data_IF_326280290632
#
_entry.id   IF_326280290632
#
_cell.length_a   1.000
_cell.length_b   1.000
_cell.length_c   1.000
_cell.angle_alpha   90.00
_cell.angle_beta   90.00
_cell.angle_gamma   90.00
#
_symmetry.space_group_name_H-M   'P 1'
#
loop_
_entity.id
_entity.type
_entity.pdbx_description
1 polymer ?
#
# COMPACT_ATOMS: atom_id res chain seq x y z
N UNK A 1 29.76 -17.68 -6.49
CA UNK A 1 28.80 -16.82 -5.66
C UNK A 1 27.93 -16.33 -5.75
N UNK A 2 28.03 -15.56 -7.23
CA UNK A 2 26.50 -14.77 -7.95
C UNK A 2 25.62 -15.48 -8.12
N UNK A 3 25.54 -16.61 -8.43
CA UNK A 3 24.02 -17.35 -8.30
C UNK A 3 23.43 -17.40 -6.32
N UNK A 4 24.64 -17.37 -5.38
CA UNK A 4 23.92 -17.26 -4.04
C UNK A 4 23.71 -16.04 -4.02
N UNK A 5 24.16 -14.96 -4.75
CA UNK A 5 23.63 -13.45 -4.15
C UNK A 5 21.97 -13.13 -4.88
N UNK A 6 22.35 -13.70 -6.20
CA UNK A 6 20.99 -13.71 -6.89
C UNK A 6 19.85 -14.40 -6.08
N UNK A 7 19.87 -15.43 -5.72
CA UNK A 7 19.16 -16.31 -4.53
C UNK A 7 18.81 -15.55 -3.52
N UNK A 8 19.84 -15.10 -2.55
CA UNK A 8 19.35 -14.18 -1.75
C UNK A 8 18.29 -12.53 -1.97
N UNK A 9 18.86 -12.14 -3.19
CA UNK A 9 17.87 -11.15 -3.64
C UNK A 9 16.64 -11.28 -4.01
N UNK A 10 16.13 -12.57 -4.29
CA UNK A 10 15.09 -12.70 -4.94
C UNK A 10 14.32 -13.50 -3.43
N UNK A 11 14.99 -14.25 -2.49
CA UNK A 11 13.92 -14.55 -1.61
C UNK A 11 13.60 -12.75 -0.58
N UNK A 12 14.84 -12.24 -0.56
CA UNK A 12 14.16 -10.52 0.10
C UNK A 12 13.15 -9.84 -0.94
N UNK A 13 13.54 -10.04 -1.87
CA UNK A 13 12.28 -9.31 -2.92
C UNK A 13 10.94 -9.68 -2.80
N UNK A 14 10.87 -11.42 -2.58
CA UNK A 14 9.59 -11.70 -2.23
C UNK A 14 9.25 -11.64 -0.85
N UNK A 15 10.14 -11.69 0.34
CA UNK A 15 9.55 -11.36 0.87
C UNK A 15 8.84 -9.61 1.35
N UNK A 16 9.48 -8.88 0.33
CA UNK A 16 9.20 -7.58 0.41
C UNK A 16 7.38 -7.50 -0.22
N UNK A 17 7.36 -8.28 -1.32
CA UNK A 17 5.78 -8.64 -2.27
C UNK A 17 5.27 -9.22 -1.09
N UNK A 18 5.36 -10.12 -0.19
CA UNK A 18 4.29 -10.89 0.71
C UNK A 18 4.47 -9.84 2.03
N UNK A 19 5.33 -8.89 2.45
CA UNK A 19 5.02 -8.20 3.75
C UNK A 19 3.78 -6.68 2.84
N UNK A 20 4.21 -6.22 1.61
CA UNK A 20 3.03 -5.78 1.22
C UNK A 20 1.42 -5.98 0.91
N UNK A 21 1.61 -7.38 -0.08
CA UNK A 21 0.41 -7.98 -0.03
C UNK A 21 -0.58 -8.21 0.99
N UNK A 22 -0.16 -8.78 2.29
CA UNK A 22 -0.61 -9.32 2.98
C UNK A 22 -1.31 -8.29 3.88
N UNK A 23 -0.17 -7.13 4.35
CA UNK A 23 -1.02 -5.54 4.73
C UNK A 23 -1.94 -4.50 3.98
N UNK A 24 -2.10 -5.05 2.83
CA UNK A 24 -2.95 -4.74 2.04
C UNK A 24 -4.45 -5.53 1.94
N UNK A 25 -4.37 -6.90 2.33
CA UNK A 25 -5.46 -7.97 2.37
C UNK A 25 -5.92 -7.71 3.57
N UNK A 26 -4.98 -7.67 4.72
CA UNK A 26 -5.37 -7.27 6.41
C UNK A 26 -5.95 -5.76 6.06
N UNK A 27 -5.93 -4.93 5.98
CA UNK A 27 -6.20 -3.55 5.89
C UNK A 27 -7.40 -3.35 5.26
N UNK A 28 -7.77 -4.51 4.24
CA UNK A 28 -8.73 -4.35 3.30
C UNK A 28 -10.11 -5.06 3.91
N UNK A 29 -9.76 -6.15 4.23
CA UNK A 29 -10.81 -6.96 5.48
C UNK A 29 -11.28 -6.43 6.29
N UNK A 30 -10.32 -5.44 7.45
CA UNK A 30 -10.55 -4.99 8.80
C UNK A 30 -11.30 -3.93 8.27
N UNK A 31 -11.06 -2.99 7.17
CA UNK A 31 -11.33 -1.92 7.29
C UNK A 31 -13.01 -1.56 6.54
N UNK A 32 -13.25 -3.31 5.95
CA UNK A 32 -14.77 -3.80 5.30
C UNK A 32 -15.36 -4.33 6.87
N UNK A 33 -14.41 -4.98 7.43
CA UNK A 33 -15.80 -5.74 8.83
C UNK A 33 -16.29 -4.88 9.27
N UNK A 34 -14.87 -3.56 9.54
CA UNK A 34 -15.34 -2.40 10.97
C UNK A 34 -16.49 -1.35 10.57
N UNK A 35 -16.35 -1.37 8.32
CA UNK A 35 -17.54 -0.44 8.43
C UNK A 35 -18.73 -1.23 8.56
N UNK A 36 -19.47 -2.47 8.48
CA UNK A 36 -20.25 -3.04 8.42
C UNK A 36 -20.60 -3.54 9.48
N UNK A 37 -19.67 -3.73 10.74
CA UNK A 37 -19.94 -3.78 12.20
C UNK A 37 -20.87 -2.19 12.68
N UNK A 38 -20.11 -1.21 12.25
CA UNK A 38 -20.37 -0.29 13.28
C UNK A 38 -21.86 0.48 12.13
N UNK A 39 -22.20 -0.24 10.98
CA UNK A 39 -23.43 0.35 10.88
C UNK A 39 -23.54 1.02 9.88
N UNK A 40 -21.96 1.36 9.15
CA UNK A 40 -22.00 1.88 7.46
C UNK A 40 -22.67 0.97 6.50
N UNK A 41 -22.23 1.54 5.45
CA UNK A 41 -22.51 0.76 4.12
C UNK A 41 -21.30 0.32 3.72
N UNK A 42 -21.06 -0.71 2.67
CA UNK A 42 -19.95 -1.08 2.14
C UNK A 42 -18.89 -0.25 2.02
N UNK A 43 -17.58 0.53 1.95
CA UNK A 43 -16.75 1.64 1.83
C UNK A 43 -16.56 1.70 0.48
N UNK A 44 -16.27 0.59 -0.09
CA UNK A 44 -16.06 0.22 -1.46
C UNK A 44 -16.99 -0.27 -2.80
N UNK A 45 -17.34 0.76 -3.95
CA UNK A 45 -17.80 0.02 -4.79
C UNK A 45 -17.18 -1.35 -5.75
N UNK A 46 -18.01 -2.38 -6.06
CA UNK A 46 -17.32 -3.24 -7.08
C UNK A 46 -15.66 -2.89 -8.14
N UNK A 47 -16.54 -1.60 -8.18
CA UNK A 47 -15.63 -1.45 -9.58
C UNK A 47 -14.31 -0.56 -8.66
N UNK A 48 -14.37 -0.25 -7.30
CA UNK A 48 -13.29 0.51 -6.81
C UNK A 48 -12.82 -1.21 -6.13
N UNK A 49 -12.86 -2.03 -5.82
CA UNK A 49 -12.91 -2.81 -5.26
C UNK A 49 -11.45 -3.39 -6.15
N UNK A 50 -12.41 -3.69 -7.30
CA UNK A 50 -11.47 -3.90 -9.25
C UNK A 50 -10.49 -3.30 -9.26
N UNK A 51 -10.44 -2.09 -9.32
CA UNK A 51 -9.14 -0.93 -9.45
C UNK A 51 -8.02 -1.47 -8.27
N UNK A 52 -8.32 -1.15 -7.21
CA UNK A 52 -7.73 -1.78 -5.73
C UNK A 52 -6.99 -3.25 -5.97
N UNK A 53 -7.29 -4.16 -6.25
CA UNK A 53 -6.99 -5.30 -6.49
C UNK A 53 -6.13 -5.46 -7.60
N UNK A 54 -6.72 -4.92 -8.82
CA UNK A 54 -5.94 -5.10 -10.34
C UNK A 54 -4.28 -3.82 -10.20
N UNK A 55 -4.75 -2.64 -10.34
CA UNK A 55 -3.92 -1.56 -10.23
C UNK A 55 -3.27 -1.24 -9.20
N UNK A 56 -3.79 -1.24 -8.20
CA UNK A 56 -3.25 -0.92 -6.52
C UNK A 56 -2.48 -1.66 -6.29
N UNK A 57 -2.93 -2.81 -5.86
CA UNK A 57 -2.01 -4.18 -5.58
C UNK A 57 -1.20 -4.74 -6.48
N UNK A 58 -1.34 -5.19 -8.15
CA UNK A 58 -0.39 -5.86 -9.00
C UNK A 58 1.06 -4.87 -9.31
N UNK A 59 0.70 -3.54 -10.06
CA UNK A 59 2.05 -3.16 -10.27
C UNK A 59 3.00 -2.82 -9.42
N UNK A 60 2.25 -2.12 -8.44
CA UNK A 60 3.60 -1.78 -7.09
C UNK A 60 4.02 -3.15 -6.63
N UNK A 61 3.79 -4.06 -6.02
CA UNK A 61 4.23 -5.40 -5.90
C UNK A 61 4.96 -6.21 -6.76
N UNK A 62 4.68 -5.94 -8.23
CA UNK A 62 5.62 -6.51 -8.96
C UNK A 62 7.18 -5.62 -8.50
N UNK A 63 6.97 -4.29 -8.49
CA UNK A 63 7.93 -3.43 -8.15
C UNK A 63 8.66 -3.69 -7.33
N UNK A 64 8.22 -4.07 -6.32
CA UNK A 64 8.99 -4.79 -4.95
C UNK A 64 9.75 -5.94 -5.33
N UNK A 65 9.19 -7.13 -5.94
CA UNK A 65 9.98 -8.09 -6.82
C UNK A 65 11.07 -7.99 -7.92
N UNK A 66 11.15 -6.93 -8.15
CA UNK A 66 12.55 -6.19 -8.78
C UNK A 66 13.33 -5.61 -8.05
N UNK A 67 13.26 -5.23 -7.05
CA UNK A 67 13.94 -4.19 -6.36
C UNK A 67 15.25 -4.63 -6.51
N UNK A 68 16.41 -3.72 -6.98
CA UNK A 68 17.80 -4.31 -7.05
C UNK A 68 18.76 -5.23 -5.87
N UNK A 69 19.26 -5.77 -6.36
CA UNK A 69 19.74 -6.82 -5.09
C UNK A 69 21.16 -5.79 -4.97
N UNK A 70 21.62 -6.27 -3.09
CA UNK A 70 21.95 -5.14 -2.09
C UNK A 70 22.77 -5.92 -2.34
N UNK A 71 24.62 -5.33 -2.17
CA UNK A 71 25.58 -6.09 -2.17
C UNK A 71 25.98 -6.27 -0.39
N UNK A 72 25.30 -6.26 0.33
CA UNK A 72 25.34 -6.28 1.51
C UNK A 72 24.67 -7.42 2.06
N UNK A 73 24.09 -8.48 0.93
CA UNK A 73 23.31 -9.66 1.24
C UNK A 73 24.29 -10.83 1.81
N UNK A 74 25.44 -10.48 1.38
CA UNK A 74 26.81 -11.51 1.26
C UNK A 74 27.48 -11.70 2.57
N UNK A 75 27.25 -10.71 3.31
CA UNK A 75 27.15 -10.19 4.72
C UNK A 75 26.81 -11.20 5.90
N UNK A 76 25.72 -10.86 5.41
CA UNK A 76 24.15 -11.96 6.06
C UNK A 76 24.81 -13.48 6.15
N UNK A 77 23.83 -14.13 7.38
CA UNK A 77 24.55 -15.41 7.73
C UNK A 77 23.40 -15.95 6.83
N UNK A 78 23.37 -17.44 6.50
CA UNK A 78 22.40 -18.35 5.29
C UNK A 78 21.40 -18.25 5.96
N UNK A 79 19.95 -18.26 5.44
CA UNK A 79 18.75 -18.54 5.86
C UNK A 79 18.50 -20.14 6.31
N UNK A 80 17.98 -20.34 6.91
CA UNK A 80 17.84 -21.67 7.03
C UNK A 80 16.42 -22.10 6.42
N UNK A 81 17.19 -23.70 5.87
CA UNK A 81 15.79 -24.47 4.63
C UNK A 81 14.47 -24.30 5.44
N UNK A 82 14.29 -24.51 6.83
CA UNK A 82 12.60 -24.67 7.90
C UNK A 82 12.64 -23.38 7.85
N UNK A 83 13.29 -22.03 7.64
CA UNK A 83 12.61 -20.92 8.43
C UNK A 83 11.48 -20.33 7.57
N UNK A 84 10.66 -19.78 8.12
CA UNK A 84 9.25 -19.18 7.42
C UNK A 84 9.77 -17.91 6.96
N UNK A 85 8.98 -17.89 5.69
CA UNK A 85 9.58 -16.62 5.23
C UNK A 85 8.54 -15.71 5.51
N UNK A 86 7.86 -15.30 6.06
CA UNK A 86 7.43 -14.57 7.26
C UNK A 86 8.18 -14.66 8.37
N UNK A 87 8.85 -13.41 8.72
CA UNK A 87 9.55 -13.24 9.61
C UNK A 87 8.53 -12.91 10.68
N UNK A 88 8.77 -12.96 12.21
CA UNK A 88 8.58 -12.15 13.69
C UNK A 88 8.41 -10.62 13.17
N UNK A 89 9.48 -10.41 12.77
CA UNK A 89 9.41 -8.59 12.46
C UNK A 89 8.79 -8.29 11.13
N UNK A 90 8.86 -9.22 10.32
CA UNK A 90 7.39 -9.24 9.29
C UNK A 90 5.95 -8.88 9.43
N UNK A 91 5.90 -9.99 10.25
CA UNK A 91 4.24 -9.93 11.11
C UNK A 91 3.86 -9.05 11.78
N UNK A 92 4.99 -8.25 12.56
CA UNK A 92 4.99 -7.21 13.28
C UNK A 92 4.79 -5.81 12.20
N UNK A 93 5.35 -5.60 11.80
CA UNK A 93 5.34 -4.82 10.61
C UNK A 93 3.63 -4.89 9.78
N UNK A 94 3.23 -5.99 9.07
CA UNK A 94 2.15 -5.96 8.77
C UNK A 94 0.93 -5.62 9.77
N UNK A 95 1.06 -6.21 10.82
CA UNK A 95 -0.01 -6.06 11.53
C UNK A 95 0.18 -4.37 12.34
N UNK A 96 0.68 -3.85 12.55
CA UNK A 96 1.30 -2.35 12.66
C UNK A 96 0.97 -1.65 11.47
N UNK A 97 1.23 -1.88 10.19
CA UNK A 97 0.86 -1.20 9.16
C UNK A 97 -0.57 -1.35 8.75
N UNK A 98 -0.87 -2.28 8.71
CA UNK A 98 -2.52 -2.85 9.29
C UNK A 98 -3.44 -2.39 9.40
N UNK A 99 -3.29 -2.04 10.56
CA UNK A 99 -4.08 -1.83 11.81
C UNK A 99 -3.99 0.14 11.66
N UNK A 100 -2.81 0.50 11.43
CA UNK A 100 -2.47 2.32 11.12
C UNK A 100 -3.38 2.50 9.69
N UNK A 101 -3.00 2.02 8.86
CA UNK A 101 -4.33 2.19 8.09
C UNK A 101 -6.03 1.99 7.81
N UNK A 102 -6.14 0.87 8.80
CA UNK A 102 -7.74 0.45 8.85
C UNK A 102 -8.22 1.60 10.11
N UNK A 103 -6.90 2.06 11.29
CA UNK A 103 -7.41 3.20 12.02
C UNK A 103 -7.58 4.85 11.68
N UNK A 104 -6.73 5.28 10.50
CA UNK A 104 -7.21 6.44 9.71
C UNK A 104 -8.34 6.34 9.09
N UNK A 105 -8.50 4.84 8.33
CA UNK A 105 -9.59 5.28 7.34
C UNK A 105 -10.80 5.27 8.05
N UNK A 106 -11.02 4.31 9.40
CA UNK A 106 -12.11 4.86 10.58
C UNK A 106 -12.52 5.29 10.87
N UNK A 107 -11.44 6.50 10.85
CA UNK A 107 -11.12 7.46 12.10
C UNK A 107 -11.63 8.90 10.74
N UNK A 108 -11.74 8.99 9.59
CA UNK A 108 -12.05 9.39 8.43
C UNK A 108 -13.69 9.41 8.15
N UNK A 109 -13.63 8.22 8.30
CA UNK A 109 -15.48 7.60 8.27
C UNK A 109 -16.38 8.16 8.92
N UNK A 110 -15.75 8.17 10.63
CA UNK A 110 -16.60 8.40 11.28
C UNK A 110 -16.48 10.03 12.18
N UNK A 111 -15.49 10.66 11.94
CA UNK A 111 -15.60 12.02 12.13
C UNK A 111 -15.09 12.92 11.14
N UNK A 112 -15.03 12.53 9.52
CA UNK A 112 -14.80 13.30 8.62
C UNK A 112 -13.91 14.16 8.48
N UNK A 113 -12.28 14.22 9.19
CA UNK A 113 -11.22 15.24 9.61
C UNK A 113 -10.61 15.60 8.53
N UNK A 114 -10.96 15.17 7.47
CA UNK A 114 -10.45 15.79 6.41
C UNK A 114 -11.49 17.01 5.67
N UNK A 115 -12.97 17.58 6.05
CA UNK A 115 -13.45 17.91 5.97
C UNK A 115 -14.27 17.69 4.60
N UNK A 116 -14.42 16.73 3.99
CA UNK A 116 -15.44 16.47 2.66
C UNK A 116 -16.73 16.80 2.99
N UNK A 117 -17.56 17.18 1.83
CA UNK A 117 -19.29 16.78 2.08
C UNK A 117 -19.77 15.77 2.13
N UNK A 118 -20.72 15.19 2.33
CA UNK A 118 -21.04 13.65 2.08
C UNK A 118 -21.11 13.09 1.24
N UNK A 119 -21.16 14.17 -0.22
CA UNK A 119 -21.34 13.06 -1.68
C UNK A 119 -19.58 13.25 -1.74
N UNK A 120 -18.63 13.89 -1.43
CA UNK A 120 -17.33 13.90 -1.73
C UNK A 120 -16.97 12.44 -0.50
N UNK A 121 -17.54 12.49 0.78
CA UNK A 121 -17.12 11.01 1.51
C UNK A 121 -16.64 10.16 1.04
N UNK A 122 -17.16 9.10 0.38
CA UNK A 122 -17.14 8.08 -0.41
C UNK A 122 -16.13 8.14 -2.03
N UNK A 123 -15.44 9.16 -1.85
CA UNK A 123 -14.55 9.63 -2.97
C UNK A 123 -13.15 9.40 -2.25
N UNK A 124 -13.61 10.27 -0.97
CA UNK A 124 -11.88 10.75 0.18
C UNK A 124 -11.80 9.00 0.51
N UNK A 125 -12.88 8.37 1.21
CA UNK A 125 -12.47 7.02 1.39
C UNK A 125 -11.94 6.18 0.60
N UNK A 126 -12.32 6.01 -0.61
CA UNK A 126 -11.69 5.20 -1.66
C UNK A 126 -10.11 5.75 -1.70
N UNK A 127 -9.75 7.21 -1.97
CA UNK A 127 -8.88 7.72 -2.45
C UNK A 127 -8.04 7.88 -1.28
N UNK A 128 -8.19 7.88 0.15
CA UNK A 128 -7.37 7.57 1.37
C UNK A 128 -6.68 6.20 1.41
N UNK A 129 -7.51 5.06 1.14
CA UNK A 129 -7.06 3.82 0.81
C UNK A 129 -5.96 3.80 -0.13
N UNK A 130 -6.36 4.03 -1.62
CA UNK A 130 -5.20 4.14 -2.27
C UNK A 130 -3.64 4.62 -1.94
N UNK A 131 -4.07 5.77 -1.59
CA UNK A 131 -2.86 6.59 -1.04
C UNK A 131 -2.15 5.74 0.10
N UNK A 132 -2.53 5.68 1.50
CA UNK A 132 -2.00 4.64 2.00
C UNK A 132 -1.51 3.71 1.66
N UNK A 133 -2.23 2.51 0.47
CA UNK A 133 -1.46 1.43 -0.08
C UNK A 133 -0.40 1.74 -0.54
N UNK A 134 -0.23 2.80 -1.42
CA UNK A 134 0.86 3.44 -2.36
C UNK A 134 1.95 3.83 -0.94
N UNK A 135 1.71 4.59 -0.06
CA UNK A 135 2.80 4.51 0.98
C UNK A 135 3.02 3.46 1.78
N UNK A 136 2.58 2.59 1.63
CA UNK A 136 2.68 1.05 2.59
C UNK A 136 3.74 0.63 1.68
N UNK A 137 3.24 0.37 0.35
CA UNK A 137 4.61 0.00 -0.68
C UNK A 137 5.89 0.14 -0.70
N UNK A 138 5.84 1.68 -0.34
CA UNK A 138 7.60 2.27 0.08
C UNK A 138 7.87 1.46 1.83
N UNK A 139 7.31 1.73 2.81
CA UNK A 139 7.61 0.92 3.76
C UNK A 139 7.99 -0.54 3.30
N UNK A 140 7.12 -1.22 3.02
CA UNK A 140 7.34 -2.91 2.84
C UNK A 140 8.41 -2.96 1.68
N UNK A 141 9.29 -2.28 1.27
CA UNK A 141 10.79 -1.70 0.72
C UNK A 141 11.62 -2.39 1.92
N UNK A 142 11.31 -1.57 3.05
CA UNK A 142 12.22 -2.29 4.62
C UNK A 142 12.26 -3.49 5.55
N UNK A 143 12.79 -4.17 5.02
CA UNK A 143 12.86 -5.36 5.66
C UNK A 143 14.08 -5.27 6.94
N UNK A 144 14.27 -5.29 8.00
CA UNK A 144 14.85 -5.06 9.20
C UNK A 144 15.17 -3.91 9.41
N UNK A 145 16.22 -3.59 9.78
CA UNK A 145 16.89 -1.86 10.62
C UNK A 145 17.26 -1.27 9.15
N UNK A 146 16.72 -1.06 7.86
CA UNK A 146 17.18 -0.44 6.71
C UNK A 146 16.09 0.40 6.39
N UNK A 147 16.63 1.69 6.25
CA UNK A 147 15.81 2.92 6.47
C UNK A 147 15.07 2.90 4.66
N UNK A 148 13.84 3.23 4.77
CA UNK A 148 12.99 2.75 3.30
C UNK A 148 13.34 3.97 2.65
N UNK A 149 14.13 4.98 3.34
CA UNK A 149 14.89 6.27 2.11
C UNK A 149 15.78 5.75 1.63
N UNK A 150 16.31 4.53 1.42
CA UNK A 150 18.39 4.14 1.46
C UNK A 150 17.36 3.73 -0.24
N UNK A 151 18.59 4.42 -1.27
CA UNK A 151 18.28 4.23 -1.87
C UNK A 151 17.27 4.30 -2.85
N UNK A 152 16.50 5.18 -2.55
CA UNK A 152 14.97 5.71 -3.06
C UNK A 152 14.84 6.21 -4.36
N UNK A 153 15.78 6.31 -5.37
CA UNK A 153 16.17 6.57 -6.38
C UNK A 153 16.71 5.13 -7.67
N UNK A 154 17.33 4.26 -6.90
CA UNK A 154 17.61 2.89 -7.35
C UNK A 154 16.76 1.97 -7.93
N UNK A 155 15.02 1.82 -7.71
CA UNK A 155 14.35 1.53 -8.40
C UNK A 155 13.46 2.68 -9.27
N UNK A 156 13.74 3.12 -9.99
CA UNK A 156 13.22 4.05 -11.06
C UNK A 156 11.43 3.11 -11.96
N UNK A 157 11.43 2.01 -12.08
CA UNK A 157 10.45 1.48 -12.36
C UNK A 157 9.51 1.68 -11.21
N UNK A 158 9.79 1.35 -9.87
CA UNK A 158 8.73 1.58 -8.71
C UNK A 158 8.17 3.06 -8.43
N UNK A 159 8.98 3.96 -8.94
CA UNK A 159 8.65 5.53 -8.95
C UNK A 159 7.55 5.51 -10.30
N UNK A 160 8.14 5.50 -11.34
CA UNK A 160 7.46 5.20 -12.88
C UNK A 160 5.84 4.81 -12.42
N UNK A 161 6.14 3.48 -11.76
CA UNK A 161 4.46 3.17 -11.40
C UNK A 161 3.65 3.44 -10.37
N UNK A 162 4.63 4.11 -9.37
CA UNK A 162 3.62 5.24 -8.43
C UNK A 162 3.34 6.24 -8.84
N UNK A 163 4.11 7.02 -9.82
CA UNK A 163 3.39 8.27 -10.08
C UNK A 163 2.16 7.91 -11.40
N UNK A 164 2.30 7.15 -12.10
CA UNK A 164 1.43 6.55 -13.05
C UNK A 164 0.32 6.09 -12.14
N UNK A 165 0.44 5.23 -10.68
CA UNK A 165 -0.90 5.21 -10.38
C UNK A 165 -1.52 6.31 -9.13
N UNK A 166 -0.61 7.00 -8.83
CA UNK A 166 -1.04 8.03 -8.52
C UNK A 166 -1.88 8.96 -9.87
N UNK A 167 -1.37 9.09 -10.48
CA UNK A 167 -1.69 10.22 -12.12
C UNK A 167 -3.21 9.43 -12.06
N UNK A 168 -3.29 8.04 -11.94
CA UNK A 168 -4.32 7.72 -12.63
C UNK A 168 -5.40 7.55 -11.60
N UNK A 169 -5.21 8.13 -10.35
CA UNK A 169 -6.08 8.03 -8.87
C UNK A 169 -6.28 9.39 -9.42
N UNK A 170 -5.78 10.12 -9.25
CA UNK A 170 -6.40 11.58 -9.66
C UNK A 170 -7.09 11.88 -10.58
N UNK A 171 -6.62 11.12 -11.61
CA UNK A 171 -8.06 11.41 -12.86
C UNK A 171 -9.39 10.55 -12.93
N UNK A 172 -9.15 9.21 -12.18
CA UNK A 172 -10.44 8.60 -11.72
C UNK A 172 -11.39 9.57 -10.98
N UNK A 173 -10.78 10.27 -9.62
CA UNK A 173 -11.34 11.04 -8.40
C UNK A 173 -12.17 12.02 -9.26
N UNK A 174 -10.92 12.33 -9.82
CA UNK A 174 -11.21 13.95 -11.02
C UNK A 174 -12.54 13.80 -11.69
N UNK A 175 -12.66 12.88 -12.50
CA UNK A 175 -13.44 12.85 -13.59
C UNK A 175 -14.07 11.38 -14.15
N UNK A 176 -14.09 10.61 -13.68
CA UNK A 176 -14.59 9.38 -14.38
C UNK A 176 -15.84 9.07 -12.51
N UNK A 177 -16.92 9.39 -12.32
CA UNK A 177 -17.99 9.64 -11.63
C UNK A 177 -19.09 8.86 -11.93
N UNK A 178 -18.88 8.76 -13.39
CA UNK A 178 -20.16 7.61 -13.88
C UNK A 178 -19.74 6.42 -13.68
N UNK A 179 -18.45 6.10 -13.78
CA UNK A 179 -18.34 4.62 -13.11
C UNK A 179 -17.62 4.71 -11.47
N UNK A 180 -16.89 5.58 -11.41
CA UNK A 180 -16.25 4.74 -9.78
C UNK A 180 -17.34 5.69 -8.93
N UNK A 181 -18.03 6.18 -9.20
CA UNK A 181 -19.01 6.82 -8.01
C UNK A 181 -18.28 7.78 -7.40
N UNK A 182 -17.64 8.89 -7.70
CA UNK A 182 -16.43 9.69 -7.75
C UNK A 182 -16.75 11.17 -7.41
N UNK A 183 -16.86 11.81 -6.21
CA UNK A 183 -16.98 13.10 -6.65
C UNK A 183 -15.51 13.88 -6.69
N UNK A 184 -15.13 15.07 -7.44
CA UNK A 184 -14.32 15.70 -7.52
C UNK A 184 -14.00 16.46 -6.13
N UNK A 185 -12.39 16.20 -5.72
CA UNK A 185 -11.72 16.39 -4.86
C UNK A 185 -11.35 17.71 -4.51
N UNK A 186 -11.06 18.88 -3.61
CA UNK A 186 -10.37 19.94 -3.85
C UNK A 186 -8.89 19.75 -3.30
N UNK A 187 -7.81 20.78 -3.63
CA UNK A 187 -6.55 20.24 -3.97
C UNK A 187 -6.28 20.56 -2.42
N UNK A 188 -7.04 21.16 -1.68
CA UNK A 188 -6.78 20.85 0.09
C UNK A 188 -7.28 19.74 0.45
N UNK A 189 -8.14 18.86 -0.17
CA UNK A 189 -8.08 17.79 0.59
C UNK A 189 -6.63 16.37 -0.22
N UNK A 190 -6.67 16.98 -1.16
CA UNK A 190 -5.79 16.03 -1.59
C UNK A 190 -4.07 16.11 -1.01
N UNK A 191 -4.11 17.22 -0.90
CA UNK A 191 -2.62 17.84 0.12
C UNK A 191 -2.86 17.06 1.54
N UNK A 192 -3.81 17.02 2.02
CA UNK A 192 -4.43 15.92 3.00
C UNK A 192 -3.98 15.01 3.38
N UNK A 193 -4.35 14.56 1.95
CA UNK A 193 -4.35 12.51 1.41
C UNK A 193 -3.15 12.32 1.54
N UNK A 194 -2.43 12.95 0.89
CA UNK A 194 -0.67 12.72 0.58
C UNK A 194 -0.13 13.13 2.06
N UNK A 195 -0.59 13.87 2.87
CA UNK A 195 0.28 14.20 4.09
C UNK A 195 -0.02 13.10 5.40
N UNK A 196 -0.81 12.71 4.98
CA UNK A 196 -1.11 10.96 6.19
C UNK A 196 -0.67 9.66 5.44
N UNK A 197 -0.30 9.45 4.29
CA UNK A 197 0.83 8.52 3.91
C UNK A 197 2.38 8.82 4.10
#
# INVERSE_FOLDING_TARGET
VKAVQWGRGIYRNFQRFIQFQLTVNLSSVLVILLSVAAGFEAPFTAIQILWINIIMDGPPALTLGLEPVRGDLMNQPPVRRDASIVSREMLWNIVTNGLYITAVFMAQHWLNFLGGTKEQQPSILFTLFVILQLFNAFNSRALGSVSVLRGFGANRLMLGVFALTFALQVLITQYADGLFKTAPLSLAIWLKLVALG
#
